data_IF_684129206763
#
_entry.id   IF_684129206763
#
_cell.length_a   1.000
_cell.length_b   1.000
_cell.length_c   1.000
_cell.angle_alpha   90.00
_cell.angle_beta   90.00
_cell.angle_gamma   90.00
#
_symmetry.space_group_name_H-M   'P 1'
#
loop_
_entity.id
_entity.type
_entity.pdbx_description
1 polymer ?
#
# COMPACT_ATOMS: atom_id res chain seq x y z
N UNK A 1 30.85 -2.62 30.02
CA UNK A 1 29.89 -3.53 29.08
C UNK A 1 28.29 -3.76 29.40
N UNK A 2 28.42 -4.31 30.40
CA UNK A 2 26.83 -4.32 31.23
C UNK A 2 25.59 -3.46 30.92
N UNK A 3 26.14 -1.76 31.16
CA UNK A 3 24.86 -1.09 30.85
C UNK A 3 24.61 -0.63 29.39
N UNK A 4 25.51 -1.23 28.65
CA UNK A 4 24.81 -1.19 26.93
C UNK A 4 24.20 -2.43 26.51
N UNK A 5 24.58 -3.30 27.38
CA UNK A 5 23.54 -4.35 27.07
C UNK A 5 22.22 -4.47 27.75
N UNK A 6 22.24 -3.49 28.68
CA UNK A 6 20.55 -3.59 29.16
C UNK A 6 19.91 -2.45 28.51
N UNK A 7 20.21 -1.25 28.10
CA UNK A 7 20.16 -0.80 26.99
C UNK A 7 19.55 -0.95 25.96
N UNK A 8 20.50 -1.78 25.42
CA UNK A 8 19.38 -2.82 24.05
C UNK A 8 18.44 -3.21 24.67
N UNK A 9 18.90 -4.54 25.11
CA UNK A 9 17.65 -5.64 25.36
C UNK A 9 16.40 -4.24 26.31
N UNK A 10 16.60 -3.16 26.74
CA UNK A 10 15.03 -2.60 27.08
C UNK A 10 14.65 -2.06 25.85
N UNK A 11 15.55 -1.20 24.50
CA UNK A 11 14.85 -0.64 23.42
C UNK A 11 14.13 -2.06 22.41
N UNK A 12 14.98 -3.41 22.48
CA UNK A 12 14.47 -4.24 21.41
C UNK A 12 12.75 -4.74 22.36
N UNK A 13 12.47 -4.83 23.82
CA UNK A 13 11.73 -4.89 24.45
C UNK A 13 10.25 -3.84 24.22
N UNK A 14 10.95 -2.78 24.13
CA UNK A 14 10.08 -1.42 23.65
C UNK A 14 9.83 -1.69 22.14
N UNK A 15 10.43 -2.10 21.48
CA UNK A 15 10.14 -2.61 19.75
C UNK A 15 8.97 -3.39 19.92
N UNK A 16 8.92 -4.62 20.37
CA UNK A 16 8.06 -5.62 20.44
C UNK A 16 7.12 -5.24 21.13
N UNK A 17 7.44 -4.80 22.30
CA UNK A 17 5.74 -4.37 22.56
C UNK A 17 5.12 -3.45 21.45
N UNK A 18 5.53 -2.13 20.87
CA UNK A 18 5.09 -1.70 20.03
C UNK A 18 4.40 -2.19 18.60
N UNK A 19 5.27 -3.50 18.01
CA UNK A 19 4.41 -4.28 17.29
C UNK A 19 3.62 -5.21 17.61
N UNK A 20 3.43 -5.47 18.62
CA UNK A 20 2.26 -6.34 19.08
C UNK A 20 0.87 -5.57 19.41
N UNK A 21 1.21 -4.44 19.68
CA UNK A 21 -0.02 -3.38 19.88
C UNK A 21 -0.62 -2.63 18.48
N UNK A 22 0.75 -2.87 17.17
CA UNK A 22 0.29 -2.37 16.26
C UNK A 22 -0.59 -3.69 15.54
N UNK A 23 -0.08 -4.87 16.11
CA UNK A 23 -0.72 -6.12 15.13
C UNK A 23 -1.83 -6.31 16.17
N UNK A 24 -2.33 -5.97 17.27
CA UNK A 24 -3.27 -6.21 17.94
C UNK A 24 -4.09 -5.14 17.64
N UNK A 25 -3.85 -4.04 17.10
CA UNK A 25 -4.89 -3.09 16.23
C UNK A 25 -5.25 -3.31 15.01
N UNK A 26 -4.52 -3.83 14.24
CA UNK A 26 -5.03 -5.10 12.94
C UNK A 26 -5.83 -5.95 12.93
N UNK A 27 -5.30 -6.96 13.82
CA UNK A 27 -6.37 -8.06 14.35
C UNK A 27 -8.01 -7.24 14.82
N UNK A 28 -7.94 -6.21 15.49
CA UNK A 28 -9.07 -5.71 15.78
C UNK A 28 -10.02 -4.61 14.85
N UNK A 29 -9.52 -4.39 13.70
CA UNK A 29 -9.82 -3.41 12.65
C UNK A 29 -10.16 -4.72 11.28
N UNK A 30 -9.37 -5.74 11.68
CA UNK A 30 -9.68 -6.87 10.42
C UNK A 30 -11.06 -7.61 11.20
N UNK A 31 -11.27 -7.99 12.55
CA UNK A 31 -12.84 -8.56 12.96
C UNK A 31 -14.05 -7.49 12.63
N UNK A 32 -13.83 -6.06 12.60
CA UNK A 32 -14.27 -4.73 12.71
C UNK A 32 -14.55 -4.65 10.92
N UNK A 33 -13.57 -4.81 10.28
CA UNK A 33 -13.50 -4.58 8.56
C UNK A 33 -14.83 -6.10 7.99
N UNK A 34 -14.42 -6.68 8.64
CA UNK A 34 -15.15 -7.81 8.10
C UNK A 34 -16.75 -8.22 8.80
N UNK A 35 -17.17 -7.00 9.69
CA UNK A 35 -19.04 -6.90 9.82
C UNK A 35 -19.62 -5.86 8.91
N UNK A 36 -18.45 -5.03 8.28
CA UNK A 36 -19.24 -4.55 6.88
C UNK A 36 -18.93 -4.51 5.39
N UNK A 37 -17.78 -6.11 5.60
CA UNK A 37 -17.29 -6.50 4.08
C UNK A 37 -18.69 -6.46 3.33
N UNK A 38 -19.88 -7.20 3.67
CA UNK A 38 -20.77 -7.02 2.84
C UNK A 38 -21.28 -6.06 1.98
N UNK A 39 -21.47 -5.22 2.59
CA UNK A 39 -21.80 -3.59 2.19
C UNK A 39 -20.79 -3.28 1.38
N UNK A 40 -19.49 -3.14 1.09
CA UNK A 40 -18.55 -2.95 0.59
C UNK A 40 -18.53 -3.80 -0.67
N UNK A 41 -18.66 -4.91 -0.86
CA UNK A 41 -18.51 -6.06 -1.32
C UNK A 41 -19.20 -5.80 -2.81
N UNK A 42 -20.65 -5.45 -2.02
CA UNK A 42 -21.98 -5.28 -2.84
C UNK A 42 -22.02 -3.51 -3.71
N UNK A 43 -20.93 -2.71 -3.50
CA UNK A 43 -20.58 -1.38 -4.13
C UNK A 43 -19.63 -1.79 -4.96
N UNK A 44 -18.60 -2.80 -4.66
CA UNK A 44 -17.58 -2.71 -5.38
C UNK A 44 -17.90 -3.74 -6.31
N UNK A 45 -19.21 -4.31 -6.35
CA UNK A 45 -19.71 -4.93 -7.52
C UNK A 45 -21.00 -4.40 -8.65
N UNK A 46 -21.07 -3.30 -7.88
CA UNK A 46 -22.35 -2.72 -8.16
C UNK A 46 -22.58 -2.50 -9.77
N UNK A 47 -21.07 -2.07 -10.27
CA UNK A 47 -21.14 -1.79 -11.84
C UNK A 47 -21.06 -2.60 -12.30
N UNK A 48 -20.53 -4.21 -12.47
CA UNK A 48 -20.54 -5.02 -12.70
C UNK A 48 -21.90 -5.52 -13.74
N UNK A 49 -22.09 -6.09 -14.99
CA UNK A 49 -22.74 -6.07 -15.87
C UNK A 49 -23.62 -7.66 -15.75
N UNK A 50 -22.28 -8.68 -15.23
CA UNK A 50 -22.53 -9.89 -15.03
C UNK A 50 -22.25 -10.36 -13.46
N UNK A 51 -23.22 -11.14 -13.09
CA UNK A 51 -22.08 -11.73 -11.97
C UNK A 51 -21.19 -12.58 -11.86
N UNK A 52 -20.42 -12.73 -10.65
CA UNK A 52 -19.14 -13.51 -10.85
C UNK A 52 -19.08 -14.49 -10.44
N UNK A 53 -18.28 -15.66 -11.02
CA UNK A 53 -18.96 -17.13 -11.02
C UNK A 53 -18.19 -16.93 -9.59
N UNK A 54 -18.82 -18.16 -9.30
CA UNK A 54 -18.16 -19.05 -7.58
C UNK A 54 -17.98 -20.36 -7.90
N UNK A 55 -16.75 -20.62 -7.85
CA UNK A 55 -16.34 -21.85 -8.00
C UNK A 55 -16.10 -22.66 -6.70
N UNK A 56 -15.73 -22.05 -5.51
CA UNK A 56 -16.44 -23.29 -4.73
C UNK A 56 -16.23 -22.37 -3.36
N UNK A 57 -17.11 -22.85 -2.30
CA UNK A 57 -17.41 -22.38 -0.82
C UNK A 57 -16.19 -21.45 -0.05
N UNK A 58 -15.24 -21.81 -0.70
CA UNK A 58 -13.97 -20.98 -0.01
C UNK A 58 -13.86 -20.12 -0.73
N UNK A 59 -13.96 -19.23 -1.59
CA UNK A 59 -14.16 -17.83 -2.77
C UNK A 59 -14.41 -16.81 -1.98
N UNK A 60 -15.61 -17.15 -1.73
CA UNK A 60 -16.32 -15.76 -1.18
C UNK A 60 -15.68 -15.38 0.16
N UNK A 61 -15.36 -16.41 1.31
CA UNK A 61 -15.02 -16.18 2.43
C UNK A 61 -13.06 -15.68 1.93
N UNK A 62 -12.66 -16.08 0.96
CA UNK A 62 -11.16 -15.62 0.72
C UNK A 62 -11.88 -14.10 0.21
N UNK A 63 -12.66 -13.50 -0.58
CA UNK A 63 -12.83 -12.23 -1.24
C UNK A 63 -12.79 -11.35 0.02
N UNK A 64 -13.54 -12.04 0.93
CA UNK A 64 -14.43 -11.23 2.10
C UNK A 64 -13.21 -10.57 3.03
N UNK A 65 -12.29 -11.74 3.07
CA UNK A 65 -10.75 -11.70 3.78
C UNK A 65 -9.98 -10.90 3.23
N UNK A 66 -9.96 -10.53 2.23
CA UNK A 66 -9.60 -9.53 0.94
C UNK A 66 -9.69 -8.31 1.34
N UNK A 67 -11.01 -7.78 1.39
CA UNK A 67 -11.73 -6.51 1.63
C UNK A 67 -10.86 -6.53 2.98
N UNK A 68 -11.75 -7.03 3.94
CA UNK A 68 -11.86 -6.64 5.56
C UNK A 68 -10.15 -6.71 5.70
N UNK A 69 -8.87 -7.39 5.08
CA UNK A 69 -7.98 -7.04 4.85
C UNK A 69 -7.07 -5.36 4.50
N UNK A 70 -7.97 -4.79 4.12
CA UNK A 70 -7.12 -3.58 2.82
C UNK A 70 -8.03 -2.83 3.64
N UNK A 71 -9.53 -2.66 4.58
CA UNK A 71 -9.63 -1.97 5.50
C UNK A 71 -8.44 -1.71 6.71
N UNK A 72 -8.61 -3.41 7.34
CA UNK A 72 -7.40 -3.53 8.29
C UNK A 72 -6.30 -2.75 8.18
N UNK A 73 -5.87 -2.40 7.19
CA UNK A 73 -4.28 -2.29 6.65
C UNK A 73 -4.60 -1.29 6.86
N UNK A 74 -5.35 -0.22 5.91
CA UNK A 74 -5.96 1.13 6.20
C UNK A 74 -5.71 1.48 7.28
N UNK A 75 -6.65 1.57 8.00
CA UNK A 75 -6.99 1.76 9.40
C UNK A 75 -5.69 1.57 10.57
N UNK A 76 -4.86 0.67 9.75
CA UNK A 76 -4.05 0.57 10.80
C UNK A 76 -2.52 1.45 10.52
N UNK A 77 -2.65 1.90 9.30
CA UNK A 77 -1.68 2.66 8.63
C UNK A 77 -1.04 3.67 10.06
N UNK A 78 -2.17 5.29 10.53
CA UNK A 78 -1.82 5.55 11.28
C UNK A 78 -1.47 5.48 12.56
N UNK A 79 -1.79 3.90 13.26
CA UNK A 79 -1.40 4.07 14.78
C UNK A 79 -0.38 3.07 14.13
N UNK A 80 0.16 2.61 13.12
CA UNK A 80 1.47 1.90 13.09
C UNK A 80 2.71 2.90 13.00
N UNK A 81 2.39 4.31 12.22
CA UNK A 81 3.06 5.21 11.76
C UNK A 81 3.28 6.20 13.31
N UNK A 82 2.29 6.23 14.14
CA UNK A 82 2.01 6.44 15.58
C UNK A 82 3.23 5.87 16.36
N UNK A 83 2.84 3.99 16.26
CA UNK A 83 4.04 3.29 16.91
C UNK A 83 5.27 3.61 16.58
N UNK A 84 5.64 3.79 15.18
CA UNK A 84 7.37 3.67 14.55
C UNK A 84 7.91 5.25 15.23
N UNK A 85 6.82 6.21 15.22
CA UNK A 85 6.89 7.47 15.65
C UNK A 85 7.76 7.84 17.38
N UNK A 86 6.72 7.03 18.41
CA UNK A 86 6.79 6.91 18.86
C UNK A 86 8.39 6.39 19.82
N UNK A 87 8.66 5.62 18.88
CA UNK A 87 9.64 4.00 19.20
C UNK A 87 10.98 5.15 18.94
N UNK A 88 11.02 6.19 17.68
CA UNK A 88 12.10 6.90 17.06
C UNK A 88 12.48 8.29 17.76
N UNK A 89 10.98 8.76 18.35
CA UNK A 89 10.73 10.20 19.23
C UNK A 89 11.67 10.26 20.08
N UNK A 90 12.83 9.44 21.17
CA UNK A 90 13.64 9.72 22.32
C UNK A 90 14.96 10.08 21.45
N UNK A 91 15.12 9.67 19.94
CA UNK A 91 16.29 9.71 19.34
C UNK A 91 16.44 11.26 18.97
N UNK A 92 15.40 12.45 18.64
CA UNK A 92 14.94 13.24 17.49
C UNK A 92 15.26 14.50 18.27
N UNK A 93 15.35 15.41 17.93
CA UNK A 93 15.54 16.87 18.39
C UNK A 93 13.77 17.29 18.41
N UNK A 94 13.70 18.58 19.70
CA UNK A 94 12.53 18.24 19.76
C UNK A 94 11.09 19.39 18.52
N UNK A 95 12.38 19.79 17.64
CA UNK A 95 11.78 20.24 16.06
C UNK A 95 11.05 19.09 15.31
N UNK A 96 12.09 18.28 15.06
CA UNK A 96 11.65 16.87 14.43
C UNK A 96 10.80 16.63 15.32
N UNK A 97 10.65 15.78 16.06
CA UNK A 97 9.70 15.56 17.30
C UNK A 97 7.87 15.94 16.87
N UNK A 98 8.12 16.82 16.97
CA UNK A 98 6.79 18.04 16.40
C UNK A 98 6.79 17.98 14.62
N UNK A 99 7.58 17.53 13.87
CA UNK A 99 7.26 17.53 12.58
C UNK A 99 6.90 16.25 12.23
N UNK A 100 7.66 15.43 12.68
CA UNK A 100 7.20 13.68 12.52
C UNK A 100 5.90 13.68 13.03
N UNK A 101 5.16 14.35 13.55
CA UNK A 101 3.57 14.28 14.24
C UNK A 101 2.82 14.40 12.80
N UNK A 102 3.05 15.92 12.32
CA UNK A 102 2.49 16.05 11.36
C UNK A 102 2.22 14.81 9.99
N UNK A 103 3.27 14.26 9.37
CA UNK A 103 3.07 13.02 9.14
C UNK A 103 2.42 12.00 9.09
N UNK A 104 1.81 11.59 10.32
CA UNK A 104 0.77 10.56 10.55
C UNK A 104 -0.03 10.55 10.10
N UNK A 105 -0.89 11.41 10.07
CA UNK A 105 -2.43 11.92 9.01
C UNK A 105 -1.77 11.60 7.40
N UNK A 106 -1.01 12.31 7.42
CA UNK A 106 -0.40 12.33 6.19
C UNK A 106 -0.28 11.24 5.14
N UNK A 107 0.16 9.85 5.79
CA UNK A 107 0.24 9.30 5.66
C UNK A 107 -0.62 8.00 5.44
N UNK A 108 -1.82 8.08 6.34
CA UNK A 108 -3.66 8.00 6.15
C UNK A 108 -4.10 8.23 4.74
N UNK A 109 -3.46 9.62 4.67
CA UNK A 109 -4.40 10.15 3.24
C UNK A 109 -4.05 9.74 1.63
N UNK A 110 -2.16 9.48 2.08
CA UNK A 110 -1.70 9.42 1.07
C UNK A 110 -1.78 7.60 0.49
N UNK A 111 -2.02 6.70 1.92
CA UNK A 111 -2.68 5.20 1.18
C UNK A 111 -3.52 5.63 0.80
N UNK A 112 -4.56 6.14 1.06
CA UNK A 112 -6.24 5.81 0.61
C UNK A 112 -6.22 6.82 -0.57
N UNK A 113 -5.41 7.91 -1.40
CA UNK A 113 -5.23 8.39 -2.19
C UNK A 113 -4.45 7.75 -3.48
N UNK A 114 -3.74 6.65 -2.81
CA UNK A 114 -3.06 5.21 -3.47
C UNK A 114 -4.16 4.27 -4.02
N UNK A 115 -5.10 3.73 -3.11
CA UNK A 115 -5.53 2.75 -2.76
C UNK A 115 -7.28 3.58 -4.43
N UNK A 116 -7.38 4.29 -4.40
CA UNK A 116 -8.67 5.30 -4.73
C UNK A 116 -8.13 5.62 -6.42
N UNK A 117 -6.40 5.80 -6.66
CA UNK A 117 -5.78 5.89 -7.73
C UNK A 117 -5.90 3.97 -8.38
N UNK A 118 -5.44 3.43 -7.52
CA UNK A 118 -5.40 1.61 -8.08
C UNK A 118 -6.70 1.45 -8.67
N UNK A 119 -7.86 1.55 -7.97
CA UNK A 119 -9.65 1.39 -8.42
C UNK A 119 -10.00 2.03 -9.20
N UNK A 120 -9.68 3.66 -9.06
CA UNK A 120 -10.43 3.66 -10.16
C UNK A 120 -10.28 4.50 -11.79
N UNK A 121 -8.53 4.06 -11.50
CA UNK A 121 -7.61 4.51 -12.43
C UNK A 121 -6.86 3.23 -13.51
N UNK A 122 -6.32 2.75 -12.31
CA UNK A 122 -5.28 1.32 -12.66
C UNK A 122 -6.06 0.29 -12.80
N UNK A 123 -6.75 0.09 -11.84
CA UNK A 123 -8.33 -1.29 -12.30
C UNK A 123 -8.85 -1.28 -13.91
N UNK A 124 -9.44 -0.39 -13.92
CA UNK A 124 -10.33 -0.18 -14.96
C UNK A 124 -9.41 -0.04 -16.65
N UNK A 125 -8.08 0.60 -16.62
CA UNK A 125 -7.78 0.40 -17.61
C UNK A 125 -7.03 -0.63 -18.00
N UNK A 126 -6.66 -1.39 -17.52
CA UNK A 126 -6.20 -2.56 -16.93
C UNK A 126 -7.18 -3.77 -17.79
N UNK A 127 -8.07 -3.77 -16.57
CA UNK A 127 -9.21 -4.66 -16.87
C UNK A 127 -9.74 -4.35 -18.35
N UNK A 128 -10.22 -3.65 -18.73
CA UNK A 128 -10.39 -3.15 -20.00
C UNK A 128 -9.64 -3.56 -21.30
N UNK A 129 -8.50 -3.07 -20.81
CA UNK A 129 -6.87 -3.89 -22.33
C UNK A 129 -7.32 -5.26 -22.17
N UNK A 130 -7.05 -6.13 -21.12
CA UNK A 130 -7.48 -7.41 -21.29
C UNK A 130 -8.78 -7.78 -21.71
N UNK A 131 -9.78 -7.36 -21.74
CA UNK A 131 -10.82 -7.59 -21.87
C UNK A 131 -10.89 -7.55 -23.47
N UNK A 132 -10.41 -6.17 -23.62
CA UNK A 132 -10.11 -5.88 -25.31
C UNK A 132 -9.22 -7.22 -25.93
N UNK A 133 -8.28 -7.78 -25.67
CA UNK A 133 -7.51 -8.81 -25.74
C UNK A 133 -8.28 -9.93 -25.94
N UNK A 134 -9.28 -10.44 -25.53
CA UNK A 134 -10.11 -11.37 -25.67
C UNK A 134 -11.49 -11.44 -26.61
N UNK A 135 -11.50 -10.25 -26.96
CA UNK A 135 -12.91 -9.81 -27.80
C UNK A 135 -12.43 -10.59 -28.78
N UNK A 136 -13.37 -11.51 -29.63
CA UNK A 136 -14.46 -11.64 -30.49
C UNK A 136 -13.52 -13.45 -30.57
N UNK A 137 -12.70 -13.91 -29.75
CA UNK A 137 -12.34 -14.90 -29.37
C UNK A 137 -12.60 -16.22 -28.48
N UNK A 138 -12.75 -15.83 -27.13
CA UNK A 138 -12.69 -16.30 -26.04
C UNK A 138 -14.46 -15.81 -25.24
N UNK A 139 -15.40 -16.81 -24.74
CA UNK A 139 -15.96 -15.97 -23.59
C UNK A 139 -15.04 -15.69 -22.93
N UNK A 140 -15.49 -14.49 -21.74
CA UNK A 140 -14.80 -14.52 -20.92
C UNK A 140 -15.90 -14.59 -19.42
N UNK A 141 -15.19 -15.25 -18.86
CA UNK A 141 -15.82 -15.89 -17.43
C UNK A 141 -15.16 -15.39 -16.25
N UNK A 142 -15.43 -14.57 -15.63
CA UNK A 142 -14.65 -13.88 -14.38
C UNK A 142 -15.78 -14.63 -12.96
N UNK A 143 -14.10 -14.99 -12.21
CA UNK A 143 -14.76 -15.73 -10.97
C UNK A 143 -14.78 -14.82 -10.01
N UNK A 144 -15.14 -14.69 -8.68
CA UNK A 144 -15.08 -13.64 -7.71
C UNK A 144 -13.54 -14.07 -7.26
N UNK A 145 -12.80 -15.07 -7.07
CA UNK A 145 -11.74 -14.99 -6.38
C UNK A 145 -10.39 -14.30 -7.51
N UNK A 146 -10.53 -14.64 -9.11
CA UNK A 146 -9.86 -13.91 -9.44
C UNK A 146 -9.70 -12.69 -9.82
N UNK A 147 -10.77 -12.36 -10.25
CA UNK A 147 -11.69 -10.63 -10.13
C UNK A 147 -11.25 -9.91 -8.67
N UNK A 148 -11.16 -10.21 -7.78
CA UNK A 148 -10.89 -9.45 -6.62
C UNK A 148 -9.18 -9.91 -6.17
N UNK A 149 -8.92 -10.87 -6.39
CA UNK A 149 -7.08 -11.02 -6.49
C UNK A 149 -6.63 -10.10 -7.75
N UNK A 150 -7.46 -10.04 -8.74
CA UNK A 150 -6.48 -9.19 -9.78
C UNK A 150 -6.69 -7.94 -9.14
N UNK A 151 -7.88 -7.41 -8.93
CA UNK A 151 -7.73 -5.94 -8.73
C UNK A 151 -7.03 -5.67 -7.54
N UNK A 152 -6.73 -6.43 -6.61
CA UNK A 152 -6.25 -6.19 -5.01
C UNK A 152 -4.75 -5.85 -5.48
N UNK A 153 -4.09 -7.13 -6.57
CA UNK A 153 -2.89 -6.88 -6.82
C UNK A 153 -2.32 -5.78 -7.49
N UNK A 154 -3.53 -4.86 -7.89
CA UNK A 154 -3.22 -3.76 -8.67
C UNK A 154 -3.15 -2.74 -7.46
N UNK A 155 -4.10 -2.59 -7.03
CA UNK A 155 -4.97 -1.43 -6.05
C UNK A 155 -3.76 -0.96 -4.99
N UNK A 156 -3.34 -2.07 -3.94
CA UNK A 156 -2.76 -2.71 -2.91
C UNK A 156 -1.95 -2.03 -2.37
N UNK A 157 -0.47 -2.68 -3.79
CA UNK A 157 0.66 -1.61 -3.52
C UNK A 157 0.75 -0.31 -3.84
N UNK A 158 -0.21 0.37 -4.76
CA UNK A 158 -0.34 1.75 -5.18
C UNK A 158 -0.47 1.89 -3.97
N UNK A 159 -1.34 1.90 -3.14
CA UNK A 159 -1.59 2.47 -1.64
C UNK A 159 -0.40 2.97 -0.70
N UNK A 160 0.63 1.62 -0.62
CA UNK A 160 2.15 1.94 -0.30
C UNK A 160 2.96 2.72 -0.91
N UNK A 161 3.03 2.31 -2.69
CA UNK A 161 3.92 3.36 -3.04
C UNK A 161 3.24 5.06 -3.09
N UNK A 162 2.23 5.33 -2.59
CA UNK A 162 1.86 6.33 -3.12
C UNK A 162 2.00 7.00 -1.34
N UNK A 163 2.86 6.40 -0.86
CA UNK A 163 3.38 6.78 0.58
C UNK A 163 4.91 7.32 0.70
N UNK A 164 5.82 6.68 -0.56
CA UNK A 164 7.00 7.63 -1.06
C UNK A 164 6.85 8.42 -1.00
N UNK A 165 6.61 9.50 -1.45
CA UNK A 165 6.62 11.21 -1.55
C UNK A 165 6.83 11.46 0.10
N UNK A 166 5.80 10.94 0.97
CA UNK A 166 5.84 11.37 2.34
C UNK A 166 6.84 10.93 2.96
N UNK A 167 7.07 9.67 2.72
CA UNK A 167 8.20 8.68 3.75
C UNK A 167 9.76 9.76 3.06
N UNK A 168 10.18 9.68 2.07
CA UNK A 168 10.98 10.42 1.20
C UNK A 168 11.39 11.98 1.91
N UNK A 169 9.98 12.69 2.05
CA UNK A 169 10.34 13.75 2.28
C UNK A 169 10.55 13.87 4.37
N UNK A 170 10.17 13.36 5.00
CA UNK A 170 10.03 12.36 6.03
C UNK A 170 11.87 12.52 6.61
N UNK A 171 12.11 11.36 5.85
CA UNK A 171 13.62 11.17 5.96
C UNK A 171 14.33 12.09 5.57
N UNK A 172 14.31 12.99 4.49
CA UNK A 172 15.26 14.40 4.56
C UNK A 172 15.00 15.34 5.11
N UNK A 173 13.62 15.56 5.74
CA UNK A 173 13.75 16.34 7.25
C UNK A 173 14.53 15.89 8.29
N UNK A 174 14.92 14.91 8.47
CA UNK A 174 15.81 13.92 9.49
C UNK A 174 17.39 14.17 9.44
N UNK A 175 17.56 14.50 7.74
CA UNK A 175 19.03 14.79 7.35
C UNK A 175 19.30 13.53 7.31
N UNK A 176 18.34 12.11 7.13
CA UNK A 176 18.64 10.93 6.33
C UNK A 176 18.99 10.71 5.17
N UNK A 177 18.39 11.35 4.21
CA UNK A 177 18.33 10.87 2.98
C UNK A 177 18.83 12.46 2.47
N UNK A 178 19.43 12.39 1.56
CA UNK A 178 19.67 13.81 0.65
C UNK A 178 19.08 13.64 -0.95
N UNK A 179 17.96 14.87 -1.18
CA UNK A 179 17.71 14.65 -2.48
C UNK A 179 18.38 14.87 -3.60
N UNK A 180 20.33 15.39 -3.43
CA UNK A 180 20.90 15.38 -4.65
C UNK A 180 21.42 13.75 -4.84
N UNK A 181 21.39 13.09 -3.38
CA UNK A 181 22.01 11.75 -3.60
C UNK A 181 20.77 10.59 -4.43
N UNK A 182 19.57 10.89 -4.53
CA UNK A 182 18.46 10.33 -4.83
C UNK A 182 18.42 10.39 -5.90
N UNK A 183 18.62 11.91 -6.64
CA UNK A 183 18.77 12.20 -8.04
C UNK A 183 19.75 11.68 -8.84
N UNK A 184 20.81 11.20 -8.42
CA UNK A 184 22.20 10.59 -8.47
C UNK A 184 21.81 8.87 -8.93
N UNK A 185 20.73 8.55 -7.68
CA UNK A 185 20.26 7.10 -8.28
C UNK A 185 19.49 6.59 -8.87
N UNK A 186 18.27 7.71 -9.45
CA UNK A 186 17.53 7.50 -10.39
C UNK A 186 17.48 6.26 -11.07
N UNK A 187 18.54 5.86 -11.90
CA UNK A 187 18.92 4.74 -12.68
C UNK A 187 18.51 3.68 -11.98
N UNK A 188 19.06 3.56 -10.70
CA UNK A 188 18.76 2.00 -10.00
C UNK A 188 17.10 2.13 -9.34
N UNK A 189 16.71 3.35 -9.13
CA UNK A 189 15.41 3.36 -8.78
C UNK A 189 14.30 3.47 -10.05
N UNK A 190 14.38 3.39 -10.79
CA UNK A 190 13.41 3.17 -12.21
C UNK A 190 13.88 1.59 -12.62
N UNK A 191 14.39 1.47 -12.23
CA UNK A 191 14.86 -0.18 -12.18
C UNK A 191 14.33 -1.16 -11.89
N UNK A 192 14.15 -0.71 -10.04
CA UNK A 192 13.24 -1.32 -9.16
C UNK A 192 11.98 -1.02 -9.18
N UNK A 193 11.58 0.03 -9.39
CA UNK A 193 10.46 0.38 -9.66
C UNK A 193 9.68 -0.40 -11.26
N UNK A 194 10.50 -0.54 -12.00
CA UNK A 194 10.25 -1.56 -13.40
C UNK A 194 9.96 -2.79 -12.89
N UNK A 195 10.96 -3.67 -11.90
CA UNK A 195 10.61 -4.69 -10.92
C UNK A 195 9.49 -5.13 -10.44
N UNK A 196 9.48 -3.57 -9.82
CA UNK A 196 8.55 -4.18 -9.07
C UNK A 196 6.71 -4.06 -9.49
N UNK A 197 7.09 -3.20 -10.93
CA UNK A 197 5.65 -3.14 -11.43
C UNK A 197 5.35 -4.62 -12.63
N UNK A 198 6.48 -5.53 -13.03
CA UNK A 198 6.48 -6.48 -13.62
C UNK A 198 6.03 -7.40 -12.29
N UNK A 199 5.90 -7.66 -11.19
CA UNK A 199 5.72 -8.29 -10.49
C UNK A 199 4.06 -8.13 -10.13
N UNK A 200 3.74 -6.92 -10.33
CA UNK A 200 2.41 -6.55 -9.73
C UNK A 200 1.50 -6.98 -10.78
N UNK A 201 1.69 -6.88 -12.35
CA UNK A 201 0.54 -6.67 -13.04
C UNK A 201 1.16 -8.00 -14.08
N UNK A 202 -0.35 -8.63 -15.06
CA UNK A 202 -0.23 -9.54 -15.80
C UNK A 202 1.50 -9.77 -16.35
N UNK A 203 1.69 -10.92 -16.75
CA UNK A 203 3.14 -10.68 -17.66
C UNK A 203 2.88 -10.31 -19.18
N UNK A 204 2.74 -9.19 -19.59
CA UNK A 204 2.22 -8.44 -20.31
C UNK A 204 2.49 -7.07 -20.53
N UNK A 205 3.09 -6.58 -21.60
CA UNK A 205 4.16 -5.10 -22.34
C UNK A 205 2.99 -3.96 -22.15
N UNK A 206 2.11 -4.25 -21.61
CA UNK A 206 0.86 -2.72 -22.00
C UNK A 206 0.85 -2.42 -20.74
N UNK A 207 0.04 -3.72 -20.14
CA UNK A 207 0.14 -3.68 -18.22
C UNK A 207 1.29 -2.95 -17.30
N UNK A 208 2.39 -3.33 -18.08
CA UNK A 208 3.51 -3.14 -17.44
C UNK A 208 3.66 -1.39 -17.61
N UNK A 209 3.47 -0.92 -18.73
CA UNK A 209 3.82 0.25 -19.05
C UNK A 209 3.04 1.23 -17.99
N UNK A 210 1.58 0.96 -18.23
CA UNK A 210 0.58 1.26 -17.90
C UNK A 210 0.72 1.52 -15.85
N UNK A 211 1.38 0.70 -15.56
CA UNK A 211 1.91 0.55 -14.14
C UNK A 211 2.64 1.64 -13.99
N UNK A 212 4.10 1.35 -15.01
CA UNK A 212 5.41 2.07 -14.58
C UNK A 212 5.20 3.47 -14.59
N UNK A 213 4.72 4.05 -15.43
CA UNK A 213 3.89 5.60 -15.92
C UNK A 213 3.76 6.38 -14.39
N UNK A 214 2.71 5.65 -13.96
CA UNK A 214 2.36 6.52 -12.31
C UNK A 214 3.15 6.72 -11.47
N UNK A 215 4.30 4.97 -11.12
CA UNK A 215 5.49 4.55 -10.39
C UNK A 215 6.22 6.10 -10.56
N UNK A 216 7.14 6.11 -11.84
CA UNK A 216 7.92 7.14 -12.53
C UNK A 216 7.60 8.68 -11.69
N UNK A 217 6.44 8.79 -11.79
CA UNK A 217 5.63 10.22 -11.62
C UNK A 217 5.68 10.62 -9.90
N UNK A 218 5.20 9.05 -9.23
CA UNK A 218 5.54 9.26 -7.64
C UNK A 218 6.69 9.70 -7.51
N UNK A 219 7.81 8.42 -7.76
CA UNK A 219 9.22 8.77 -7.78
C UNK A 219 9.81 10.13 -7.88
N UNK A 220 9.52 10.65 -9.16
CA UNK A 220 10.01 12.35 -9.40
C UNK A 220 9.55 13.46 -8.35
N UNK A 221 7.94 13.35 -7.89
CA UNK A 221 7.42 13.68 -6.90
C UNK A 221 8.20 14.19 -5.94
N UNK A 222 8.28 12.63 -5.76
CA UNK A 222 9.00 12.30 -4.47
C UNK A 222 10.32 13.19 -4.01
N UNK A 223 11.35 12.83 -5.02
CA UNK A 223 12.57 13.56 -5.36
C UNK A 223 12.15 15.56 -5.06
N UNK A 224 11.16 16.08 -5.83
CA UNK A 224 10.60 17.29 -6.09
C UNK A 224 10.19 18.08 -5.29
N UNK A 225 9.62 17.16 -4.06
CA UNK A 225 8.95 17.90 -2.91
C UNK A 225 9.97 18.02 -1.69
N UNK A 226 10.89 16.78 -1.85
CA UNK A 226 12.26 16.55 -0.92
C UNK A 226 13.15 17.83 -0.95
N UNK A 227 13.50 18.50 -2.33
CA UNK A 227 14.47 19.52 -2.72
C UNK A 227 13.96 20.94 -1.97
#
# INVERSE_FOLDING_TARGET
MKKRETHLIAHLEELRQRIIKTLLTFILFLITGFLFVQDIYDWLIRDLDEKLAVLGPGDILWVYMMIAGVLAIAATIPVAAFQTWRFVAPALTDHERRTALFYIPGLFIFFILGIVFGYFVLFPLVLQFLIGLSAGHFQTMFTAEHYFRFMMNLTLPFGFLFEMPLIVMFLTSLGILNPAKLSKMRKISYFALIVVSVVITPPDFISDVLVIVPLLVLYELSISLSA
#
